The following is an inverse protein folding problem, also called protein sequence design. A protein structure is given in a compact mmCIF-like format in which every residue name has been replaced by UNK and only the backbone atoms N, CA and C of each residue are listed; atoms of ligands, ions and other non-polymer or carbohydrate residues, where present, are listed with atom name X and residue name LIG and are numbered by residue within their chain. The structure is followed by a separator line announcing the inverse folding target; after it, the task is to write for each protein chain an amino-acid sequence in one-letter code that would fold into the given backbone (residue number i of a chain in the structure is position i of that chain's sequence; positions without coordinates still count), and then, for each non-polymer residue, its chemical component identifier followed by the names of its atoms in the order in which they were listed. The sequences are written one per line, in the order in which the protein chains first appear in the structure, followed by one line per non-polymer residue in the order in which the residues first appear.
data_IF_082682507425
#
_entry.id   IF_082682507425
#
_cell.length_a   1.000
_cell.length_b   1.000
_cell.length_c   1.000
_cell.angle_alpha   90.00
_cell.angle_beta   90.00
_cell.angle_gamma   90.00
#
_symmetry.space_group_name_H-M   'P 1'
#
loop_
_entity.id
_entity.type
_entity.pdbx_description
1 polymer ?
#
# COMPACT_ATOMS: atom_id res chain seq x y z
N UNK A 1 19.74 -1.88 5.21
CA UNK A 1 18.52 -2.48 6.02
C UNK A 1 17.57 -1.76 5.98
N UNK A 2 16.50 -2.93 5.15
CA UNK A 2 15.54 -1.70 5.10
C UNK A 2 14.28 -1.57 6.25
N UNK A 3 14.32 0.07 6.09
CA UNK A 3 13.57 0.42 7.86
C UNK A 3 11.64 0.34 6.94
N UNK A 4 11.68 -1.02 7.93
CA UNK A 4 10.27 -1.21 7.63
C UNK A 4 9.65 -0.53 8.71
N UNK A 5 9.85 0.23 9.30
CA UNK A 5 9.45 1.61 10.73
C UNK A 5 8.26 2.32 10.20
N UNK A 6 8.61 2.79 8.48
CA UNK A 6 8.43 3.91 8.10
C UNK A 6 7.26 3.80 7.26
N UNK A 7 6.21 2.19 7.18
CA UNK A 7 5.05 2.26 6.83
C UNK A 7 4.13 3.26 7.21
N UNK A 8 3.47 3.63 6.44
CA UNK A 8 2.53 4.70 7.33
C UNK A 8 1.50 4.65 7.14
N UNK A 9 0.71 4.39 7.77
CA UNK A 9 -1.29 4.28 7.76
C UNK A 9 -1.61 5.13 8.41
N UNK A 10 -3.32 5.66 7.35
CA UNK A 10 -3.72 6.81 7.89
C UNK A 10 -4.60 6.43 8.33
N UNK A 11 -5.57 7.73 8.97
CA UNK A 11 -6.46 7.42 10.19
C UNK A 11 -8.18 6.84 9.09
N UNK A 12 -8.51 5.80 9.48
CA UNK A 12 -9.75 5.22 9.43
C UNK A 12 -10.89 6.51 8.99
N UNK A 13 -11.35 6.21 8.06
CA UNK A 13 -12.57 7.32 7.48
C UNK A 13 -13.69 6.30 6.99
N UNK A 14 -15.02 6.11 6.66
CA UNK A 14 -16.31 5.51 6.73
C UNK A 14 -16.82 6.30 5.54
N UNK A 15 -17.53 5.79 4.47
CA UNK A 15 -19.02 6.40 4.59
C UNK A 15 -20.12 5.31 4.56
N UNK A 16 -21.56 5.03 4.41
CA UNK A 16 -22.61 5.10 4.55
C UNK A 16 -22.40 3.03 4.45
N UNK A 17 -21.38 2.79 3.89
CA UNK A 17 -21.35 1.27 3.21
C UNK A 17 -20.30 0.46 3.45
N UNK A 18 -18.80 1.71 4.13
CA UNK A 18 -17.75 0.72 4.13
C UNK A 18 -16.17 1.46 5.00
N UNK A 19 -15.51 1.10 5.59
CA UNK A 19 -14.83 1.72 6.15
C UNK A 19 -13.24 1.92 5.15
N UNK A 20 -12.74 2.80 5.34
CA UNK A 20 -11.34 2.99 4.42
C UNK A 20 -9.77 3.50 5.03
N UNK A 21 -9.19 2.80 4.79
CA UNK A 21 -7.85 3.94 5.39
C UNK A 21 -6.85 3.43 3.64
N UNK A 22 -5.90 4.38 3.74
CA UNK A 22 -4.74 4.20 3.14
C UNK A 22 -3.12 3.82 3.55
N UNK A 23 -2.48 3.25 2.93
CA UNK A 23 -0.86 2.52 3.66
C UNK A 23 0.06 3.08 2.63
N UNK A 24 0.86 3.61 2.98
CA UNK A 24 1.95 4.40 2.62
C UNK A 24 3.09 3.60 2.50
N UNK A 25 3.55 2.76 1.61
CA UNK A 25 4.84 2.28 1.81
C UNK A 25 6.32 3.51 1.30
N UNK A 26 7.36 2.99 1.72
CA UNK A 26 8.49 3.22 1.42
C UNK A 26 9.07 3.43 0.00
N UNK A 27 9.09 3.87 -0.99
CA UNK A 27 9.89 3.75 -2.19
C UNK A 27 11.37 2.54 -2.02
N UNK A 28 11.64 2.70 -0.75
CA UNK A 28 12.93 1.47 -1.20
C UNK A 28 12.32 -0.09 -0.38
N UNK A 29 11.07 -0.12 0.46
CA UNK A 29 10.31 -1.91 0.36
C UNK A 29 10.51 -1.67 -1.00
N UNK A 30 9.54 -0.92 -2.03
CA UNK A 30 9.10 -1.16 -3.12
C UNK A 30 10.20 -1.83 -4.33
N UNK A 31 11.57 -1.42 -4.44
CA UNK A 31 12.06 -1.96 -5.03
C UNK A 31 12.85 -3.66 -4.18
N UNK A 32 12.18 -3.98 -3.36
CA UNK A 32 12.71 -5.04 -2.87
C UNK A 32 11.45 -6.73 -2.94
N UNK A 33 10.36 -5.66 -3.93
CA UNK A 33 9.36 -6.68 -3.69
C UNK A 33 9.18 -7.72 -5.02
N UNK A 34 8.63 -8.64 -5.50
CA UNK A 34 8.75 -9.23 -6.23
C UNK A 34 8.34 -9.01 -7.71
N UNK A 35 8.58 -9.40 -8.59
CA UNK A 35 8.15 -7.96 -10.07
C UNK A 35 6.55 -8.96 -10.35
N UNK A 36 6.30 -9.43 -9.44
CA UNK A 36 5.08 -10.62 -9.74
C UNK A 36 3.92 -9.54 -8.79
N UNK A 37 4.36 -8.50 -7.83
CA UNK A 37 3.61 -7.87 -7.30
C UNK A 37 3.14 -6.45 -7.99
N UNK A 38 3.55 -5.94 -9.23
CA UNK A 38 3.65 -5.26 -9.66
C UNK A 38 2.49 -5.35 -10.56
N UNK A 39 1.54 -4.35 -11.54
CA UNK A 39 1.24 -4.83 -12.59
C UNK A 39 2.26 -4.72 -13.40
N UNK A 40 1.02 -5.75 -14.28
CA UNK A 40 1.75 -5.71 -16.39
C UNK A 40 1.64 -4.64 -16.81
N UNK A 41 1.37 -3.13 -16.17
CA UNK A 41 1.93 -2.15 -16.75
C UNK A 41 2.54 -1.66 -16.73
N UNK A 42 3.54 -0.42 -17.63
CA UNK A 42 4.25 0.20 -17.12
C UNK A 42 4.53 1.03 -15.87
N UNK A 43 3.18 1.52 -15.17
CA UNK A 43 3.01 2.53 -14.23
C UNK A 43 3.63 2.11 -13.36
N UNK A 44 4.40 1.69 -12.79
CA UNK A 44 5.64 0.80 -11.52
C UNK A 44 4.24 0.70 -10.35
N UNK A 45 3.09 0.63 -10.68
CA UNK A 45 2.28 0.39 -9.22
C UNK A 45 2.22 -1.21 -9.09
N UNK A 46 1.78 -1.35 -7.69
CA UNK A 46 1.08 -2.91 -7.43
C UNK A 46 0.11 -3.15 -8.37
N UNK A 47 -0.08 -4.10 -8.03
CA UNK A 47 -1.32 -4.68 -8.42
C UNK A 47 -2.66 -4.91 -7.26
N UNK A 48 -3.40 -5.11 -7.44
CA UNK A 48 -4.03 -5.98 -6.12
C UNK A 48 -3.65 -7.02 -5.58
N UNK A 49 -3.26 -7.06 -4.53
CA UNK A 49 -3.36 -8.15 -3.05
C UNK A 49 -3.71 -8.31 -2.70
N UNK A 50 -3.59 -9.53 -2.66
CA UNK A 50 -4.53 -10.66 -1.72
C UNK A 50 -4.19 -10.38 0.22
N UNK A 51 -4.82 -11.30 0.86
CA UNK A 51 -4.55 -10.51 2.03
C UNK A 51 -3.40 -10.84 2.44
N UNK A 52 -2.63 -12.44 2.16
CA UNK A 52 -1.92 -13.29 2.55
C UNK A 52 -0.63 -12.67 1.87
N UNK A 53 -0.04 -11.73 0.58
CA UNK A 53 0.32 -10.96 -0.31
C UNK A 53 0.66 -9.87 0.22
N UNK A 54 -0.21 -8.72 0.97
CA UNK A 54 0.15 -7.42 1.47
C UNK A 54 0.37 -7.83 2.76
N UNK A 55 0.22 -9.00 3.37
CA UNK A 55 0.63 -9.64 4.82
C UNK A 55 1.97 -9.46 4.89
N UNK A 56 2.64 -10.54 3.55
CA UNK A 56 3.67 -10.73 3.23
C UNK A 56 4.87 -9.46 3.05
N UNK A 57 4.17 -8.40 2.69
CA UNK A 57 5.07 -7.17 2.17
C UNK A 57 5.37 -6.54 3.62
N UNK A 58 4.44 -6.96 4.97
CA UNK A 58 4.59 -6.45 6.42
C UNK A 58 3.91 -5.47 6.63
N UNK A 59 2.63 -5.30 5.80
CA UNK A 59 1.07 -4.42 5.93
C UNK A 59 0.83 -5.11 7.43
N UNK A 60 0.46 -4.61 8.20
CA UNK A 60 0.00 -4.89 9.45
C UNK A 60 -1.64 -4.29 9.64
N UNK A 61 -2.43 -4.75 9.30
CA UNK A 61 -3.60 -4.36 9.97
C UNK A 61 -4.68 -5.28 10.46
N UNK A 62 -5.83 -5.02 11.18
CA UNK A 62 -6.68 -5.65 11.79
C UNK A 62 -7.42 -6.60 10.50
N UNK A 63 -8.14 -7.78 11.19
CA UNK A 63 -9.27 -8.21 10.01
C UNK A 63 -10.23 -7.61 9.37
N UNK A 64 -10.47 -8.79 8.18
CA UNK A 64 -11.41 -7.77 7.37
C UNK A 64 -11.36 -6.37 6.32
N UNK A 65 -9.87 -6.02 6.13
CA UNK A 65 -9.51 -5.13 5.28
C UNK A 65 -8.95 -5.63 3.86
N UNK A 66 -10.03 -5.41 2.78
CA UNK A 66 -9.70 -6.15 1.26
C UNK A 66 -8.66 -4.74 0.60
N UNK A 67 -8.13 -4.95 -0.09
CA UNK A 67 -7.09 -4.27 -0.77
C UNK A 67 -7.44 -3.86 -2.36
N UNK A 68 -8.06 -2.70 -2.39
CA UNK A 68 -9.14 -2.50 -3.14
C UNK A 68 -8.68 -1.66 -4.74
N UNK A 69 -7.48 -0.61 -4.29
CA UNK A 69 -7.18 0.26 -5.47
C UNK A 69 -5.57 0.55 -5.02
N UNK A 70 -4.55 0.63 -5.75
CA UNK A 70 -3.40 1.11 -5.63
C UNK A 70 -3.05 2.88 -6.43
N UNK A 71 -2.96 4.08 -5.52
CA UNK A 71 -2.61 5.66 -6.06
C UNK A 71 -1.21 5.47 -6.27
N UNK A 72 -0.86 6.66 -7.32
CA UNK A 72 0.40 7.07 -7.21
C UNK A 72 -0.01 7.93 -6.29
N UNK A 73 1.47 8.29 -5.13
CA UNK A 73 1.16 9.84 -4.55
C UNK A 73 0.80 11.15 -5.51
N UNK A 74 -0.36 11.93 -5.18
CA UNK A 74 -0.55 13.16 -5.58
C UNK A 74 1.13 13.81 -6.03
N UNK A 75 0.77 14.57 -6.74
CA UNK A 75 2.10 15.49 -7.13
C UNK A 75 2.49 16.71 -6.06
N UNK A 76 1.54 17.13 -5.07
CA UNK A 76 1.67 17.81 -4.11
C UNK A 76 2.13 16.69 -2.50
N UNK A 77 1.60 15.93 -2.54
CA UNK A 77 2.62 15.11 -1.49
C UNK A 77 3.95 14.53 -1.70
N UNK A 78 4.85 16.21 -2.01
CA UNK A 78 6.09 16.28 -1.84
C UNK A 78 6.65 17.07 -0.26
N UNK A 79 6.82 16.77 0.73
CA UNK A 79 6.66 17.80 2.09
C UNK A 79 7.43 18.49 1.68
N UNK A 80 7.01 19.97 2.37
CA UNK A 80 7.63 20.90 2.63
C UNK A 80 8.82 21.00 3.98
#
# INVERSE_FOLDING_TARGET
MADWSRIIYSDRYSDDHYEYRHVILPKQMLKLLPKSYFAPDDSGLLRILAEHEWRGVGITQSLGWEHFEVHAPEPHIRES
#
